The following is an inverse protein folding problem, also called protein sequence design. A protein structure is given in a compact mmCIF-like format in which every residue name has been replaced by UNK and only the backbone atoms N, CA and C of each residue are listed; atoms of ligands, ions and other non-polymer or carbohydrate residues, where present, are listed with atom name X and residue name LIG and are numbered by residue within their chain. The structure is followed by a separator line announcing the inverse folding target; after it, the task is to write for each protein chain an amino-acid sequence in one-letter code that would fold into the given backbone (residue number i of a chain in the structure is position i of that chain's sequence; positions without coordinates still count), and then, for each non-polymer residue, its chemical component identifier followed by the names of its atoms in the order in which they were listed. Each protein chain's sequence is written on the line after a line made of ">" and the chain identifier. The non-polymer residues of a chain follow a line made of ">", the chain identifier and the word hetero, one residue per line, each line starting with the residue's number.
data_IF_199213003658
#
_entry.id   IF_199213003658
#
_cell.length_a   1.000
_cell.length_b   1.000
_cell.length_c   1.000
_cell.angle_alpha   90.00
_cell.angle_beta   90.00
_cell.angle_gamma   90.00
#
_symmetry.space_group_name_H-M   'P 1'
#
loop_
_entity.id
_entity.type
_entity.pdbx_description
1 polymer ?
#
# COMPACT_ATOMS: atom_id res chain seq x y z
N UNK A 1 17.87 6.55 18.68
CA UNK A 1 18.37 5.07 17.82
C UNK A 1 18.51 3.90 18.53
N UNK A 2 18.66 3.91 19.79
CA UNK A 2 18.81 2.88 20.36
C UNK A 2 17.37 1.68 20.37
N UNK A 3 16.25 2.59 21.01
CA UNK A 3 15.22 1.73 20.59
C UNK A 3 14.96 1.45 19.60
N UNK A 4 15.00 1.74 17.99
CA UNK A 4 14.81 1.26 16.67
C UNK A 4 15.36 0.12 16.55
N UNK A 5 16.85 -0.16 16.81
CA UNK A 5 17.50 -0.85 16.43
C UNK A 5 17.02 -2.36 17.40
N UNK A 6 16.47 -1.80 18.44
CA UNK A 6 16.27 -3.17 19.36
C UNK A 6 14.75 -3.82 18.88
N UNK A 7 14.09 -2.93 18.37
CA UNK A 7 12.47 -3.02 17.92
C UNK A 7 12.75 -4.28 16.76
N UNK A 8 13.94 -3.70 15.82
CA UNK A 8 14.27 -4.49 14.25
C UNK A 8 14.62 -5.69 14.90
N UNK A 9 15.69 -5.87 15.51
CA UNK A 9 16.34 -7.17 16.49
C UNK A 9 15.27 -7.88 16.43
N UNK A 10 13.77 -7.51 17.72
CA UNK A 10 12.80 -8.65 17.91
C UNK A 10 12.32 -8.93 17.00
N UNK A 11 11.78 -7.67 16.22
CA UNK A 11 11.17 -8.93 14.68
C UNK A 11 11.92 -9.48 14.19
N UNK A 12 13.43 -9.56 13.40
CA UNK A 12 14.06 -10.61 13.24
C UNK A 12 14.19 -11.87 14.07
N UNK A 13 14.18 -12.04 15.01
CA UNK A 13 14.56 -13.41 16.14
C UNK A 13 13.12 -13.94 15.65
N UNK A 14 12.07 -13.04 15.85
CA UNK A 14 10.55 -13.91 15.60
C UNK A 14 10.57 -14.59 14.15
N UNK A 15 10.83 -13.81 13.35
CA UNK A 15 11.04 -14.21 11.64
C UNK A 15 11.57 -15.51 11.59
N UNK A 16 12.77 -15.25 12.32
CA UNK A 16 13.73 -16.52 12.54
C UNK A 16 12.77 -18.04 13.23
N UNK A 17 12.41 -17.51 14.18
CA UNK A 17 11.80 -19.10 14.75
C UNK A 17 10.74 -19.19 13.98
N UNK A 18 9.60 -18.31 13.56
CA UNK A 18 8.28 -18.90 12.52
C UNK A 18 8.97 -19.21 11.18
N UNK A 19 10.26 -19.37 10.41
CA UNK A 19 10.55 -20.14 9.97
C UNK A 19 11.08 -22.01 10.48
N UNK A 20 12.03 -21.40 11.43
CA UNK A 20 12.13 -23.34 11.94
C UNK A 20 11.08 -23.25 12.57
N UNK A 21 9.89 -23.05 13.59
CA UNK A 21 8.56 -23.59 13.17
C UNK A 21 7.51 -24.06 12.15
N UNK A 22 8.12 -23.29 11.21
CA UNK A 22 7.33 -23.87 10.17
C UNK A 22 7.71 -25.15 9.43
N UNK A 23 9.10 -25.61 9.16
CA UNK A 23 9.16 -27.20 9.24
C UNK A 23 8.87 -28.15 9.85
N UNK A 24 9.10 -28.23 11.26
CA UNK A 24 8.16 -29.10 12.33
C UNK A 24 6.22 -29.17 12.06
N UNK A 25 5.98 -27.85 12.02
CA UNK A 25 4.33 -27.52 12.39
C UNK A 25 3.90 -28.38 10.72
N UNK A 26 4.62 -28.19 9.34
CA UNK A 26 4.23 -28.53 7.83
C UNK A 26 4.29 -29.78 7.92
N UNK A 27 5.52 -30.37 8.58
CA UNK A 27 5.75 -31.60 8.39
C UNK A 27 4.22 -32.84 9.13
N UNK A 28 4.49 -32.21 10.82
CA UNK A 28 3.22 -33.03 11.66
C UNK A 28 2.11 -32.79 11.07
N UNK A 29 1.44 -31.24 10.32
CA UNK A 29 -0.09 -30.99 9.92
C UNK A 29 0.63 -31.92 8.12
N UNK A 30 1.54 -32.50 7.62
CA UNK A 30 1.57 -32.93 6.65
C UNK A 30 1.22 -34.50 6.11
N UNK A 31 0.97 -35.52 7.25
CA UNK A 31 0.80 -36.39 7.34
C UNK A 31 -0.72 -37.09 6.79
N UNK A 32 -1.93 -36.45 6.53
CA UNK A 32 -2.95 -36.89 5.86
C UNK A 32 -4.08 -36.91 5.14
N UNK A 33 -3.86 -35.53 4.41
CA UNK A 33 -4.71 -35.16 3.47
C UNK A 33 -3.96 -35.02 2.30
N UNK A 34 -3.01 -34.70 1.81
CA UNK A 34 -2.22 -34.38 0.38
C UNK A 34 -1.46 -35.13 0.45
N UNK A 35 -1.51 -36.62 0.57
CA UNK A 35 -0.81 -37.86 0.50
C UNK A 35 -1.09 -38.51 -1.55
N UNK A 36 -1.95 -37.50 -2.21
CA UNK A 36 -2.37 -38.30 -3.15
C UNK A 36 -1.89 -37.90 -4.59
N UNK A 37 -1.19 -36.66 -4.27
CA UNK A 37 -0.06 -36.83 -6.07
C UNK A 37 1.24 -36.18 -5.57
N UNK A 38 2.45 -36.92 -5.47
CA UNK A 38 3.57 -36.92 -5.47
C UNK A 38 3.69 -36.84 -6.60
N UNK A 39 3.32 -35.67 -7.32
CA UNK A 39 3.78 -35.58 -9.04
C UNK A 39 5.03 -34.81 -8.22
N UNK A 40 6.13 -35.54 -8.65
CA UNK A 40 7.37 -34.55 -8.59
C UNK A 40 8.09 -33.70 -9.71
N UNK A 41 7.18 -34.33 -10.88
CA UNK A 41 7.32 -33.45 -12.42
C UNK A 41 6.43 -31.95 -12.15
N UNK A 42 5.38 -32.17 -11.34
CA UNK A 42 4.46 -31.05 -11.07
C UNK A 42 5.61 -29.89 -10.01
N UNK A 43 5.91 -30.53 -8.99
CA UNK A 43 6.34 -29.64 -8.43
C UNK A 43 7.81 -29.28 -8.98
N UNK A 44 8.50 -29.75 -9.73
CA UNK A 44 9.69 -28.67 -10.12
C UNK A 44 9.17 -28.15 -11.41
N UNK A 45 8.51 -28.35 -11.98
CA UNK A 45 7.29 -27.31 -12.80
C UNK A 45 7.49 -25.57 -12.49
N UNK A 46 6.51 -26.09 -11.01
CA UNK A 46 6.41 -24.83 -10.08
C UNK A 46 7.55 -24.67 -9.62
N UNK A 47 8.76 -24.97 -9.06
CA UNK A 47 9.92 -24.74 -8.58
C UNK A 47 10.06 -23.68 -9.63
N UNK A 48 10.74 -23.97 -11.10
CA UNK A 48 10.90 -23.41 -12.20
C UNK A 48 10.04 -22.28 -12.51
N UNK A 49 8.58 -22.17 -12.36
CA UNK A 49 8.20 -21.14 -13.35
C UNK A 49 8.23 -19.82 -11.89
N UNK A 50 8.24 -20.33 -10.71
CA UNK A 50 8.06 -19.09 -9.11
C UNK A 50 9.65 -19.00 -9.25
N UNK A 51 10.23 -19.27 -9.43
CA UNK A 51 12.13 -19.19 -9.46
C UNK A 51 12.05 -17.62 -10.48
N UNK A 52 11.28 -17.67 -11.63
CA UNK A 52 11.69 -17.05 -12.76
C UNK A 52 10.95 -15.94 -12.60
N UNK A 53 9.38 -15.96 -11.95
CA UNK A 53 8.63 -14.68 -11.57
C UNK A 53 9.77 -14.25 -10.24
N UNK A 54 10.28 -14.84 -9.65
CA UNK A 54 11.19 -13.97 -8.43
C UNK A 54 12.22 -13.43 -8.40
N UNK A 55 12.77 -14.09 -9.77
CA UNK A 55 13.82 -12.70 -11.00
C UNK A 55 13.22 -11.54 -10.97
N UNK A 56 11.90 -11.38 -11.03
CA UNK A 56 11.51 -10.14 -11.41
C UNK A 56 10.26 -9.15 -10.30
N UNK A 57 10.85 -9.55 -9.40
CA UNK A 57 9.93 -8.85 -7.58
C UNK A 57 9.56 -7.15 -8.59
N UNK A 58 8.78 -6.35 -8.25
CA UNK A 58 8.00 -4.93 -8.32
C UNK A 58 8.44 -4.53 -6.92
N UNK A 59 9.31 -3.80 -6.90
CA UNK A 59 9.63 -2.93 -5.30
C UNK A 59 8.59 -1.76 -5.40
N UNK A 60 8.02 -1.89 -4.47
CA UNK A 60 7.29 -0.19 -4.30
C UNK A 60 7.72 1.07 -3.53
N UNK A 61 7.48 2.06 -4.04
CA UNK A 61 8.36 3.01 -3.59
C UNK A 61 8.43 3.33 -2.33
N UNK A 62 7.66 2.87 -1.13
CA UNK A 62 7.52 2.90 0.15
C UNK A 62 8.53 1.69 0.87
N UNK A 63 9.79 1.05 0.16
CA UNK A 63 10.59 0.49 0.51
C UNK A 63 9.82 -1.41 1.12
N UNK A 64 8.17 -1.41 0.38
CA UNK A 64 8.04 -3.42 0.39
C UNK A 64 8.17 -3.44 -0.91
N UNK A 65 8.12 -4.93 -1.43
CA UNK A 65 7.83 -6.02 -2.63
C UNK A 65 6.34 -6.49 -2.12
N UNK A 66 5.76 -6.10 -3.86
CA UNK A 66 4.57 -6.61 -4.55
C UNK A 66 5.14 -8.19 -4.62
N UNK A 67 4.90 -9.54 -3.88
CA UNK A 67 5.57 -10.77 -4.43
C UNK A 67 4.40 -11.30 -5.75
N UNK A 68 5.01 -10.96 -6.75
CA UNK A 68 3.93 -11.44 -7.78
C UNK A 68 3.95 -13.41 -7.75
N UNK A 69 4.70 -13.98 -7.25
CA UNK A 69 4.49 -15.51 -7.31
C UNK A 69 3.48 -15.62 -6.33
N UNK A 70 2.67 -14.99 -5.60
CA UNK A 70 1.53 -15.22 -4.90
C UNK A 70 0.51 -16.05 -5.72
N UNK A 71 0.41 -15.95 -6.54
CA UNK A 71 -1.10 -17.26 -7.30
C UNK A 71 -0.63 -18.39 -7.51
N UNK A 72 0.64 -18.58 -7.84
CA UNK A 72 1.55 -19.98 -8.03
C UNK A 72 1.58 -20.64 -6.39
N UNK A 73 2.00 -19.88 -5.94
CA UNK A 73 2.22 -20.18 -4.27
C UNK A 73 0.97 -20.61 -3.25
N UNK A 74 0.13 -20.10 -3.86
CA UNK A 74 -1.35 -20.32 -3.40
C UNK A 74 -1.64 -22.01 -4.59
N UNK A 75 -1.54 -21.84 -5.53
CA UNK A 75 -2.27 -22.80 -6.60
C UNK A 75 -1.30 -23.89 -5.89
N UNK A 76 0.27 -23.79 -5.74
CA UNK A 76 1.14 -25.41 -5.19
C UNK A 76 0.78 -26.00 -4.02
N UNK A 77 0.23 -24.85 -3.05
CA UNK A 77 -0.47 -25.11 -1.82
C UNK A 77 -1.49 -26.37 -1.32
N UNK A 78 -2.70 -25.91 -2.86
CA UNK A 78 -3.69 -27.01 -3.01
C UNK A 78 -3.13 -28.08 -3.89
N UNK A 79 -1.92 -28.09 -4.31
CA UNK A 79 -2.02 -29.16 -5.23
C UNK A 79 -1.18 -30.23 -4.97
N UNK A 80 0.11 -29.89 -4.08
CA UNK A 80 1.15 -30.64 -3.87
C UNK A 80 1.50 -30.47 -2.19
N UNK A 81 0.44 -29.87 -1.30
CA UNK A 81 0.38 -29.35 -0.28
C UNK A 81 1.31 -28.35 0.65
N UNK A 82 1.68 -28.33 1.54
CA UNK A 82 2.17 -27.29 2.50
C UNK A 82 3.87 -27.65 2.26
N UNK A 83 4.12 -28.86 2.57
CA UNK A 83 5.50 -29.25 2.59
C UNK A 83 6.29 -29.12 1.27
N UNK A 84 5.66 -29.52 0.30
CA UNK A 84 6.02 -29.19 -1.50
C UNK A 84 6.26 -27.81 -1.35
N UNK A 85 5.17 -26.94 -0.93
CA UNK A 85 4.91 -25.68 -1.24
C UNK A 85 5.86 -24.70 -0.68
N UNK A 86 5.96 -25.36 0.58
CA UNK A 86 7.44 -24.34 1.57
C UNK A 86 9.15 -24.25 0.75
N UNK A 87 8.98 -26.16 0.11
CA UNK A 87 10.41 -26.15 -0.35
C UNK A 87 10.39 -25.73 -1.77
N UNK A 88 9.14 -25.10 -2.53
CA UNK A 88 9.63 -24.80 -3.29
C UNK A 88 9.62 -22.81 -3.36
N UNK A 89 9.20 -22.65 -2.18
CA UNK A 89 9.04 -21.06 -1.73
C UNK A 89 10.81 -20.91 -1.35
N UNK A 90 11.08 -22.03 -0.28
CA UNK A 90 12.09 -21.39 0.01
C UNK A 90 13.66 -21.67 -1.08
N UNK A 91 13.71 -22.68 -1.66
CA UNK A 91 14.40 -22.91 -2.88
C UNK A 91 14.65 -21.96 -3.97
N UNK A 92 13.03 -21.73 -4.23
CA UNK A 92 13.22 -20.69 -5.34
C UNK A 92 13.64 -18.79 -4.61
N UNK A 93 13.18 -18.39 -3.73
CA UNK A 93 13.98 -17.41 -3.22
C UNK A 93 15.17 -17.48 -2.96
N UNK A 94 15.60 -18.16 -2.74
CA UNK A 94 17.16 -18.40 -2.03
C UNK A 94 18.24 -18.69 -3.68
N UNK A 95 17.38 -19.40 -4.91
CA UNK A 95 17.95 -19.27 -5.77
C UNK A 95 18.01 -17.80 -6.53
N UNK A 96 16.98 -17.17 -6.35
CA UNK A 96 16.40 -15.60 -6.90
C UNK A 96 17.44 -14.71 -6.08
N UNK A 97 17.55 -15.10 -4.87
CA UNK A 97 18.28 -14.08 -4.14
C UNK A 97 20.16 -14.02 -4.22
N UNK A 98 20.30 -15.37 -4.70
CA UNK A 98 21.89 -15.59 -5.13
C UNK A 98 22.21 -14.93 -6.41
N UNK A 99 21.18 -15.23 -7.77
CA UNK A 99 21.62 -14.78 -8.93
C UNK A 99 21.32 -12.99 -8.84
N UNK A 100 20.40 -12.38 -7.78
CA UNK A 100 20.81 -11.15 -7.40
C UNK A 100 21.43 -10.48 -6.84
N UNK A 101 23.20 -11.02 -6.28
CA UNK A 101 23.51 -11.16 -5.53
C UNK A 101 24.21 -9.55 -5.77
N UNK A 102 24.01 -8.77 -4.71
CA UNK A 102 24.46 -7.15 -5.23
C UNK A 102 22.78 -6.19 -4.45
N UNK A 103 21.79 -6.62 -3.86
CA UNK A 103 20.53 -6.22 -4.05
C UNK A 103 19.84 -6.35 -2.66
N UNK A 104 19.67 -7.40 -2.68
CA UNK A 104 18.88 -7.87 -1.14
C UNK A 104 19.73 -8.34 -0.37
N UNK A 105 19.53 -8.19 1.05
CA UNK A 105 20.40 -8.02 2.21
C UNK A 105 19.77 -10.16 2.88
N UNK A 106 20.17 -10.50 3.54
CA UNK A 106 20.04 -11.75 4.42
C UNK A 106 19.01 -11.29 4.95
N UNK A 107 18.84 -10.55 5.35
CA UNK A 107 17.45 -9.60 6.49
C UNK A 107 15.98 -9.83 5.66
N UNK A 108 16.05 -9.09 4.44
CA UNK A 108 14.95 -9.58 3.36
C UNK A 108 14.29 -10.65 2.72
N UNK A 109 15.32 -11.80 2.93
CA UNK A 109 15.46 -12.98 2.54
C UNK A 109 14.87 -13.79 3.55
N UNK A 110 15.19 -13.37 4.98
CA UNK A 110 14.38 -14.20 6.07
C UNK A 110 12.96 -13.17 6.58
N UNK A 111 12.97 -12.31 6.20
CA UNK A 111 11.08 -11.19 6.49
C UNK A 111 9.96 -12.15 5.46
N UNK A 112 10.73 -11.97 4.02
CA UNK A 112 10.48 -12.94 2.82
C UNK A 112 9.39 -14.07 3.51
N UNK A 113 10.66 -14.93 3.63
CA UNK A 113 10.39 -16.28 4.26
C UNK A 113 9.36 -16.74 5.11
N UNK A 114 9.62 -16.11 6.44
CA UNK A 114 9.05 -15.99 7.91
C UNK A 114 7.53 -15.62 7.39
N UNK A 115 7.04 -14.50 6.50
CA UNK A 115 5.65 -14.16 5.99
C UNK A 115 4.97 -15.08 5.12
N UNK A 116 5.67 -15.67 4.44
CA UNK A 116 5.32 -16.84 3.33
C UNK A 116 4.86 -18.23 4.59
N UNK A 117 6.13 -18.67 5.26
CA UNK A 117 5.81 -19.35 6.02
C UNK A 117 4.87 -19.92 6.98
N UNK A 118 4.45 -18.23 7.17
CA UNK A 118 3.08 -18.16 8.70
C UNK A 118 2.00 -18.07 7.47
N UNK A 119 2.12 -17.26 6.34
CA UNK A 119 0.62 -17.64 5.15
C UNK A 119 0.38 -19.32 5.15
N UNK A 120 1.22 -20.01 4.78
CA UNK A 120 1.37 -21.53 4.63
C UNK A 120 0.56 -22.15 5.54
N UNK A 121 1.30 -21.70 6.64
CA UNK A 121 0.74 -22.51 7.84
C UNK A 121 -0.98 -22.46 8.29
N UNK A 122 -1.06 -21.46 8.24
CA UNK A 122 -2.75 -20.91 8.52
C UNK A 122 -3.28 -21.21 7.82
N UNK A 123 -2.94 -21.10 6.02
CA UNK A 123 -4.03 -21.67 5.02
C UNK A 123 -3.71 -23.10 5.29
N UNK A 124 -3.18 -24.17 5.93
CA UNK A 124 -3.15 -25.23 5.66
C UNK A 124 -4.26 -25.04 6.81
N UNK A 125 -3.97 -24.81 8.49
CA UNK A 125 -4.94 -24.79 9.47
C UNK A 125 -5.96 -25.36 9.20
N UNK A 126 -6.40 -23.73 8.36
CA UNK A 126 -8.10 -23.91 7.59
C UNK A 126 -8.50 -24.67 6.89
N UNK A 127 -7.45 -25.49 6.43
CA UNK A 127 -8.04 -26.50 5.15
C UNK A 127 -8.07 -27.68 6.41
N UNK A 128 -7.58 -28.07 7.27
CA UNK A 128 -7.54 -29.09 8.18
C UNK A 128 -8.90 -28.55 9.18
N UNK A 129 -9.20 -27.95 9.70
CA UNK A 129 -10.26 -26.99 10.22
C UNK A 129 -11.72 -27.68 9.28
N UNK A 130 -11.71 -27.24 8.18
CA UNK A 130 -12.70 -27.43 7.09
C UNK A 130 -12.97 -28.78 7.02
N UNK A 131 -12.14 -29.56 6.77
CA UNK A 131 -11.87 -31.01 6.23
C UNK A 131 -12.66 -31.71 7.58
N UNK A 132 -12.38 -31.41 8.52
CA UNK A 132 -13.03 -32.14 10.10
C UNK A 132 -14.53 -31.81 10.36
N UNK A 133 -14.85 -30.42 9.37
CA UNK A 133 -16.34 -29.98 9.66
C UNK A 133 -17.26 -30.44 8.65
N UNK A 134 -18.59 -31.14 9.23
CA UNK A 134 -19.68 -31.33 8.26
C UNK A 134 -20.07 -30.29 7.54
N UNK A 135 -19.81 -29.34 7.32
CA UNK A 135 -19.76 -28.04 6.54
C UNK A 135 -18.32 -28.07 5.06
N UNK A 136 -18.79 -29.03 4.24
CA UNK A 136 -18.10 -29.08 3.30
C UNK A 136 -18.41 -28.11 1.98
N UNK A 137 -17.18 -27.16 1.61
CA UNK A 137 -17.23 -25.94 0.89
C UNK A 137 -17.96 -26.49 -0.58
N UNK A 138 -18.59 -25.98 -1.23
CA UNK A 138 -19.29 -26.32 -2.57
C UNK A 138 -18.09 -26.36 -3.84
N UNK A 139 -17.27 -27.38 -3.72
CA UNK A 139 -16.29 -27.73 -4.97
C UNK A 139 -15.15 -27.06 -4.53
N UNK A 140 -13.92 -27.46 -5.33
CA UNK A 140 -12.62 -27.07 -5.42
C UNK A 140 -12.29 -25.56 -5.25
N UNK A 141 -13.25 -24.19 -6.20
CA UNK A 141 -13.07 -23.50 -6.54
C UNK A 141 -13.20 -22.68 -5.05
N UNK A 142 -14.19 -22.95 -3.99
CA UNK A 142 -13.93 -22.46 -3.18
C UNK A 142 -13.36 -22.52 -2.14
N UNK A 143 -12.78 -23.92 -2.22
CA UNK A 143 -11.42 -24.13 -1.29
C UNK A 143 -10.38 -23.22 -1.75
N UNK A 144 -9.63 -23.26 -2.86
CA UNK A 144 -8.96 -22.83 -3.22
C UNK A 144 -8.88 -21.22 -3.23
N UNK A 145 -10.03 -20.53 -3.39
CA UNK A 145 -10.67 -19.19 -3.25
C UNK A 145 -10.31 -18.85 -1.37
N UNK A 146 -10.92 -19.71 -0.81
CA UNK A 146 -10.82 -19.60 0.63
C UNK A 146 -9.49 -19.40 1.47
N UNK A 147 -8.63 -20.83 0.90
CA UNK A 147 -7.02 -20.82 1.05
C UNK A 147 -7.10 -19.49 0.48
N UNK A 148 -6.22 -18.74 -0.68
CA UNK A 148 -5.96 -17.52 -0.83
C UNK A 148 -6.31 -16.52 -0.16
N UNK A 149 -7.59 -16.26 0.39
CA UNK A 149 -7.57 -15.18 1.02
C UNK A 149 -7.37 -15.45 2.45
N UNK A 150 -7.26 -16.41 3.00
CA UNK A 150 -6.19 -16.76 4.01
C UNK A 150 -4.73 -16.56 3.87
N UNK A 151 -4.55 -17.24 2.88
CA UNK A 151 -3.23 -16.75 2.74
C UNK A 151 -2.77 -15.19 2.59
N UNK A 152 -3.57 -14.79 1.65
CA UNK A 152 -3.48 -13.13 1.57
C UNK A 152 -3.39 -12.68 3.02
N UNK A 153 -4.77 -12.67 3.37
CA UNK A 153 -5.02 -11.68 4.95
C UNK A 153 -3.33 -12.09 6.07
N UNK A 154 -2.88 -13.29 6.20
CA UNK A 154 -1.95 -13.61 6.78
C UNK A 154 -0.61 -12.81 6.82
N UNK A 155 -0.69 -13.23 5.08
CA UNK A 155 0.34 -12.35 4.74
C UNK A 155 0.47 -10.34 4.90
N UNK A 156 -0.77 -10.34 4.42
CA UNK A 156 -0.77 -8.97 4.73
C UNK A 156 -0.66 -8.26 6.34
N UNK A 157 -1.58 -9.26 6.97
CA UNK A 157 -1.24 -8.99 8.81
C UNK A 157 0.14 -8.72 9.27
N UNK A 158 0.88 -9.66 8.65
CA UNK A 158 2.08 -9.92 9.47
C UNK A 158 2.94 -8.73 8.38
N UNK A 159 3.17 -8.50 7.20
CA UNK A 159 3.53 -7.56 6.89
C UNK A 159 3.14 -5.54 7.24
N UNK A 160 2.11 -6.09 7.80
CA UNK A 160 1.23 -4.46 8.30
C UNK A 160 2.18 -4.61 9.77
N UNK A 161 1.90 -5.89 10.65
CA UNK A 161 2.13 -5.96 12.07
C UNK A 161 3.82 -5.21 12.23
N UNK A 162 4.79 -5.74 11.27
CA UNK A 162 5.96 -5.04 10.96
C UNK A 162 6.45 -3.83 11.14
N UNK A 163 5.37 -3.33 9.87
CA UNK A 163 5.52 -1.48 9.95
C UNK A 163 4.88 -1.04 11.18
N UNK A 164 3.90 -1.31 11.57
CA UNK A 164 3.64 -0.59 13.28
C UNK A 164 4.85 -0.77 13.95
N UNK A 165 5.48 -2.27 14.16
CA UNK A 165 6.41 -2.23 15.20
C UNK A 165 7.54 -1.54 15.16
N UNK A 166 7.49 -1.10 13.98
CA UNK A 166 9.25 -0.45 13.39
C UNK A 166 8.31 1.02 13.45
N UNK A 167 7.71 1.72 12.93
CA UNK A 167 7.43 2.83 12.69
C UNK A 167 6.01 3.66 13.64
N UNK A 168 5.97 2.44 14.29
CA UNK A 168 4.65 3.09 15.55
C UNK A 168 3.59 4.01 14.70
N UNK A 169 3.27 3.21 13.47
CA UNK A 169 1.71 3.48 12.63
C UNK A 169 0.48 2.85 13.58
N UNK A 170 -0.63 3.08 13.24
CA UNK A 170 -1.93 2.51 13.59
C UNK A 170 -1.58 1.02 12.58
N UNK A 171 -2.10 0.19 13.17
CA UNK A 171 -2.47 -1.35 12.22
C UNK A 171 -3.89 -1.17 11.60
N UNK A 172 -4.71 -0.24 11.97
CA UNK A 172 -6.13 -0.23 11.45
C UNK A 172 -6.00 0.24 10.17
N UNK A 173 -4.89 1.60 9.99
CA UNK A 173 -4.59 2.67 9.34
C UNK A 173 -3.77 2.11 8.13
N UNK A 174 -2.36 1.66 8.63
CA UNK A 174 -1.79 0.19 7.64
C UNK A 174 -2.41 -0.32 6.72
N UNK A 175 -3.48 -1.05 7.10
CA UNK A 175 -4.19 -2.01 6.51
C UNK A 175 -5.03 -1.25 5.71
N UNK A 176 -5.73 -0.09 6.32
CA UNK A 176 -6.95 0.46 5.07
C UNK A 176 -6.41 1.05 3.81
N UNK A 177 -5.25 1.35 4.52
CA UNK A 177 -4.20 2.19 3.23
C UNK A 177 -3.86 1.03 2.12
N UNK A 178 -2.86 -0.16 2.74
CA UNK A 178 -2.30 -1.20 1.68
C UNK A 178 -3.80 -1.26 1.06
N UNK A 179 -4.83 -2.05 1.41
CA UNK A 179 -6.34 -2.75 0.77
C UNK A 179 -6.46 -1.87 -0.22
N UNK A 180 -6.69 -0.59 -0.14
CA UNK A 180 -7.08 0.76 -0.80
C UNK A 180 -6.59 0.65 -2.25
N UNK A 181 -4.93 0.27 -1.86
CA UNK A 181 -3.52 0.15 -3.07
C UNK A 181 -3.67 -1.57 -3.53
N UNK A 182 -3.54 -1.96 -2.87
CA UNK A 182 -3.34 -3.68 -3.40
C UNK A 182 -4.41 -4.47 -3.60
N UNK A 183 -5.98 -4.11 -3.00
CA UNK A 183 -6.98 -4.82 -3.10
C UNK A 183 -7.01 -5.57 -3.70
N UNK A 184 -7.29 -5.11 -5.28
CA UNK A 184 -7.43 -5.27 -6.49
C UNK A 184 -6.23 -6.20 -6.67
N UNK A 185 -4.98 -5.96 -6.81
CA UNK A 185 -4.13 -7.23 -7.23
C UNK A 185 -4.41 -8.50 -6.07
N UNK A 186 -4.54 -8.15 -5.29
CA UNK A 186 -4.65 -9.71 -4.05
C UNK A 186 -5.94 -10.35 -4.57
N UNK A 187 -6.66 -9.58 -5.04
CA UNK A 187 -8.20 -10.62 -5.71
C UNK A 187 -7.90 -10.85 -6.70
N UNK A 188 -7.12 -10.28 -7.73
CA UNK A 188 -6.83 -10.97 -8.75
C UNK A 188 -5.86 -11.90 -8.88
N UNK A 189 -5.15 -11.90 -8.04
CA UNK A 189 -3.99 -13.20 -7.45
C UNK A 189 -4.86 -14.20 -6.71
N UNK A 190 -5.63 -14.21 -6.47
CA UNK A 190 -6.72 -15.32 -5.65
C UNK A 190 -6.98 -15.92 -6.89
N UNK A 191 -7.87 -14.98 -7.89
CA UNK A 191 -8.42 -15.69 -9.31
C UNK A 191 -7.68 -16.34 -9.65
N UNK A 192 -6.48 -15.35 -10.33
CA UNK A 192 -5.58 -16.33 -11.11
C UNK A 192 -5.11 -17.82 -10.75
N UNK A 193 -4.95 -17.68 -8.92
CA UNK A 193 -4.94 -19.24 -8.63
C UNK A 193 -5.75 -20.40 -8.84
N UNK A 194 -6.77 -19.52 -8.46
CA UNK A 194 -8.08 -20.82 -8.69
C UNK A 194 -8.25 -20.74 -10.30
N UNK A 195 -8.14 -20.47 -11.14
CA UNK A 195 -7.60 -20.57 -11.98
C UNK A 195 -6.85 -21.57 -12.47
N UNK A 196 -5.42 -21.58 -12.71
CA UNK A 196 -4.52 -21.93 -12.21
C UNK A 196 -4.61 -23.80 -11.94
N UNK A 197 -5.24 -24.16 -10.92
CA UNK A 197 -5.37 -25.40 -10.66
C UNK A 197 -6.82 -25.88 -10.95
N UNK A 198 -7.85 -25.25 -11.77
CA UNK A 198 -8.66 -25.40 -12.61
C UNK A 198 -7.96 -25.81 -13.65
N UNK A 199 -7.33 -25.58 -14.62
CA UNK A 199 -7.38 -25.53 -16.15
C UNK A 199 -5.20 -26.57 -15.85
N UNK A 200 -4.86 -26.60 -14.65
CA UNK A 200 -4.03 -27.70 -14.67
C UNK A 200 -3.94 -29.46 -14.37
N UNK A 201 -5.23 -29.58 -14.50
CA UNK A 201 -5.39 -31.14 -14.09
C UNK A 201 -5.45 -31.65 -16.18
N UNK A 202 -6.09 -30.59 -16.51
CA UNK A 202 -6.04 -30.68 -18.21
C UNK A 202 -4.98 -30.64 -18.81
N UNK A 203 -4.44 -29.60 -18.36
CA UNK A 203 -3.14 -28.84 -19.74
C UNK A 203 -1.85 -29.09 -18.69
N UNK A 204 -1.90 -29.66 -17.57
CA UNK A 204 -0.39 -30.08 -17.04
C UNK A 204 0.81 -28.72 -16.79
N UNK A 205 1.53 -29.03 -17.68
CA UNK A 205 2.61 -28.02 -17.45
C UNK A 205 2.17 -26.37 -18.69
N UNK A 206 1.29 -26.69 -19.28
CA UNK A 206 0.90 -25.92 -20.03
C UNK A 206 -0.02 -24.42 -19.20
N UNK A 207 -0.72 -25.04 -18.56
CA UNK A 207 -1.18 -24.09 -17.75
C UNK A 207 -0.64 -23.28 -17.03
N UNK A 208 0.70 -23.74 -16.81
CA UNK A 208 1.57 -22.81 -15.52
C UNK A 208 2.09 -21.75 -16.74
N UNK A 209 2.70 -21.82 -18.28
CA UNK A 209 2.28 -20.80 -19.49
C UNK A 209 1.51 -19.82 -19.26
N UNK A 210 0.36 -20.33 -19.88
CA UNK A 210 -0.89 -19.19 -19.56
C UNK A 210 -0.64 -18.80 -18.08
N UNK A 211 -0.92 -19.14 -16.78
CA UNK A 211 -0.69 -18.54 -15.56
C UNK A 211 0.56 -17.72 -15.38
N UNK A 212 1.44 -17.80 -15.77
CA UNK A 212 2.55 -16.94 -16.35
C UNK A 212 2.24 -15.64 -16.66
N UNK A 213 1.71 -15.86 -18.17
CA UNK A 213 1.34 -14.56 -18.49
C UNK A 213 0.73 -13.69 -18.19
N UNK A 214 -0.30 -14.23 -17.54
CA UNK A 214 -1.73 -13.63 -16.80
C UNK A 214 -0.93 -13.01 -15.70
N UNK A 215 -0.06 -13.23 -14.89
CA UNK A 215 0.43 -12.73 -13.89
C UNK A 215 1.60 -11.78 -14.13
N UNK A 216 1.96 -11.97 -15.46
CA UNK A 216 2.98 -10.59 -16.08
C UNK A 216 2.21 -9.55 -16.02
N UNK A 217 1.26 -9.70 -17.09
CA UNK A 217 0.21 -9.08 -17.44
C UNK A 217 -0.29 -8.01 -15.99
N UNK A 218 -0.92 -9.08 -15.20
CA UNK A 218 -1.25 -7.97 -13.90
C UNK A 218 -0.52 -7.22 -13.42
N UNK A 219 1.01 -7.86 -13.12
CA UNK A 219 2.15 -7.12 -12.59
C UNK A 219 2.58 -5.75 -13.16
N UNK A 220 2.74 -6.08 -14.97
CA UNK A 220 2.62 -5.06 -15.56
C UNK A 220 1.86 -4.01 -15.45
N UNK A 221 0.54 -4.29 -15.38
CA UNK A 221 -0.74 -3.29 -15.20
C UNK A 221 -0.54 -2.15 -14.05
N UNK A 222 0.12 -2.99 -12.76
CA UNK A 222 -0.24 -2.47 -11.42
C UNK A 222 1.35 -1.41 -11.56
N UNK A 223 2.28 -1.54 -12.32
CA UNK A 223 3.59 -1.54 -12.25
C UNK A 223 3.71 0.18 -13.16
N UNK A 224 2.72 0.03 -14.29
CA UNK A 224 2.07 1.28 -14.94
C UNK A 224 1.22 2.31 -14.35
N UNK A 225 0.25 1.35 -13.48
CA UNK A 225 -0.19 2.00 -12.15
C UNK A 225 0.53 3.39 -11.72
N UNK A 226 1.17 2.40 -10.49
CA UNK A 226 2.18 2.59 -9.69
C UNK A 226 2.98 3.89 -10.34
N UNK A 227 3.50 4.03 -11.86
CA UNK A 227 4.78 5.25 -12.61
C UNK A 227 3.65 6.05 -13.03
N UNK A 228 2.09 6.26 -13.43
CA UNK A 228 1.40 6.84 -13.47
C UNK A 228 1.47 7.70 -12.34
N UNK A 229 0.95 7.12 -11.23
CA UNK A 229 1.13 8.04 -10.12
C UNK A 229 2.08 8.45 -9.86
N UNK A 230 3.30 8.27 -9.85
CA UNK A 230 4.55 8.90 -10.04
C UNK A 230 5.10 9.96 -10.87
N UNK A 231 4.53 9.20 -11.79
CA UNK A 231 4.95 10.42 -13.04
C UNK A 231 4.36 11.87 -12.60
N UNK A 232 2.55 12.11 -11.86
CA UNK A 232 1.62 12.72 -11.90
C UNK A 232 2.50 13.78 -10.59
N UNK A 233 2.96 12.56 -9.28
CA UNK A 233 3.26 13.74 -8.37
C UNK A 233 4.65 14.47 -9.11
N UNK A 234 5.23 13.59 -9.73
CA UNK A 234 6.48 14.51 -10.24
C UNK A 234 6.64 16.15 -10.99
N UNK A 235 5.16 15.70 -11.83
CA UNK A 235 4.86 16.94 -12.74
C UNK A 235 4.38 18.10 -12.07
N UNK A 236 3.15 17.64 -11.17
CA UNK A 236 3.36 18.43 -10.34
C UNK A 236 3.74 19.77 -9.29
N UNK A 237 4.97 18.65 -8.49
CA UNK A 237 6.04 18.84 -8.17
C UNK A 237 7.23 20.18 -8.78
N UNK A 238 7.25 19.57 -10.01
CA UNK A 238 8.12 20.41 -10.98
C UNK A 238 7.33 21.79 -11.62
N UNK A 239 6.14 21.72 -11.83
CA UNK A 239 5.21 22.97 -12.11
C UNK A 239 5.42 23.87 -10.85
N UNK A 240 5.53 23.39 -9.60
CA UNK A 240 5.62 24.43 -8.51
C UNK A 240 6.91 24.63 -8.27
N UNK A 241 7.72 24.07 -8.32
CA UNK A 241 9.04 24.46 -8.47
C UNK A 241 9.57 24.85 -9.76
N UNK A 242 8.68 24.91 -10.76
CA UNK A 242 8.98 26.81 -11.88
C UNK A 242 8.22 27.78 -11.24
N UNK A 243 7.49 26.90 -11.11
CA UNK A 243 6.29 28.70 -10.27
C UNK A 243 6.86 28.90 -8.73
N UNK A 244 7.62 28.75 -8.30
CA UNK A 244 8.70 29.23 -7.34
C UNK A 244 10.08 29.69 -7.94
N UNK A 245 10.33 30.19 -8.53
CA UNK A 245 11.53 30.80 -9.57
C UNK A 245 11.16 32.28 -9.54
N UNK A 246 10.25 32.60 -9.73
CA UNK A 246 9.66 33.64 -9.98
C UNK A 246 9.57 34.72 -8.36
N UNK A 247 9.32 33.50 -7.27
CA UNK A 247 9.24 34.36 -5.79
C UNK A 247 10.39 33.82 -5.24
N UNK A 248 11.87 34.02 -4.99
CA UNK A 248 12.69 33.30 -4.75
C UNK A 248 12.83 32.91 -2.71
N UNK A 249 11.80 33.92 -2.45
CA UNK A 249 11.58 33.96 -0.60
C UNK A 249 10.61 32.70 -0.34
N UNK A 250 10.13 32.12 -1.39
CA UNK A 250 9.29 31.52 -0.99
C UNK A 250 9.78 29.73 -1.13
N UNK A 251 10.44 29.94 -1.62
CA UNK A 251 11.10 28.68 -2.12
C UNK A 251 11.10 27.21 -1.41
N UNK A 252 10.48 26.30 -1.35
CA UNK A 252 10.49 24.87 -0.76
C UNK A 252 9.01 25.10 0.19
N UNK A 253 8.76 26.12 0.71
CA UNK A 253 7.38 26.45 1.10
C UNK A 253 6.34 25.92 0.52
N UNK A 254 6.18 25.56 -0.55
CA UNK A 254 5.10 24.86 -0.98
C UNK A 254 4.91 23.49 -0.70
N UNK A 255 6.04 22.54 -0.81
CA UNK A 255 6.75 21.20 -0.61
C UNK A 255 6.42 21.31 0.79
N UNK A 256 6.76 21.70 1.92
CA UNK A 256 6.72 21.94 3.09
C UNK A 256 5.38 21.52 3.81
N UNK A 257 4.56 22.37 3.39
CA UNK A 257 3.09 23.02 3.71
C UNK A 257 2.36 21.46 3.09
N UNK A 258 2.23 21.44 2.10
CA UNK A 258 1.75 19.99 1.39
C UNK A 258 2.39 19.01 1.81
N UNK A 259 3.87 18.23 2.40
CA UNK A 259 4.12 17.29 3.31
C UNK A 259 3.51 17.20 4.71
N UNK A 260 3.32 18.64 5.26
CA UNK A 260 2.57 18.73 6.50
C UNK A 260 1.16 18.50 6.42
N UNK A 261 0.25 19.26 5.48
CA UNK A 261 -1.28 18.65 5.23
C UNK A 261 -0.94 17.06 4.69
N UNK A 262 -0.29 16.50 3.99
CA UNK A 262 -0.32 14.94 4.13
C UNK A 262 -0.43 14.47 5.11
N UNK A 263 0.66 14.84 6.24
CA UNK A 263 1.03 14.33 7.60
C UNK A 263 -0.13 14.30 8.23
N UNK A 264 -1.06 15.35 7.97
CA UNK A 264 -2.02 16.11 8.83
C UNK A 264 -3.20 15.31 8.56
N UNK A 265 -3.23 14.67 7.22
CA UNK A 265 -4.82 14.01 6.95
C UNK A 265 -4.44 12.27 7.16
N UNK A 266 -3.41 11.73 7.53
CA UNK A 266 -2.79 10.64 7.53
C UNK A 266 -3.08 10.90 9.34
N UNK A 267 -2.97 11.44 9.93
CA UNK A 267 -3.06 11.76 11.03
C UNK A 267 -4.48 11.94 11.59
N UNK A 268 -5.29 12.09 11.01
CA UNK A 268 -6.38 12.26 10.58
C UNK A 268 -7.69 11.00 10.68
N UNK A 269 -6.79 10.31 9.70
CA UNK A 269 -6.95 8.75 9.51
C UNK A 269 -8.01 8.59 8.08
N UNK A 270 -7.35 9.43 7.11
CA UNK A 270 -7.47 9.74 5.91
C UNK A 270 -6.21 8.44 4.93
N UNK A 271 -6.42 8.27 3.73
CA UNK A 271 -5.76 7.25 3.02
C UNK A 271 -6.17 7.74 1.45
N UNK A 272 -4.98 7.34 0.41
CA UNK A 272 -5.67 6.77 -1.12
C UNK A 272 -5.82 8.88 -1.38
N UNK A 273 -6.46 8.55 -2.31
CA UNK A 273 -7.01 9.69 -3.08
C UNK A 273 -7.06 11.15 -2.25
N UNK A 274 -7.62 10.96 -1.08
CA UNK A 274 -8.04 12.25 -0.47
C UNK A 274 -6.78 13.10 0.40
N UNK A 275 -5.87 11.94 0.66
CA UNK A 275 -4.36 12.52 1.28
C UNK A 275 -3.65 12.76 -0.14
N UNK A 276 -4.04 12.84 -1.41
CA UNK A 276 -3.26 13.11 -2.46
C UNK A 276 -4.26 14.21 -2.69
N UNK A 277 -5.28 14.51 -2.86
CA UNK A 277 -5.81 15.55 -2.83
C UNK A 277 -5.70 17.09 -1.93
N UNK A 278 -5.46 16.39 -0.68
CA UNK A 278 -4.79 17.51 0.58
C UNK A 278 -3.17 17.74 -0.53
N UNK A 279 -2.39 16.93 -0.40
CA UNK A 279 -1.24 17.33 -0.72
C UNK A 279 -1.55 18.75 -2.08
N UNK A 280 -2.22 18.42 -3.09
CA UNK A 280 -2.06 18.88 -4.23
C UNK A 280 -2.88 20.47 -3.74
N UNK A 281 -3.83 20.40 -3.03
CA UNK A 281 -4.41 21.72 -2.32
C UNK A 281 -3.49 22.42 -1.87
N UNK A 282 -2.45 22.24 -0.97
CA UNK A 282 -1.86 22.55 -0.33
C UNK A 282 -0.67 23.36 -0.94
N UNK A 283 -0.28 22.73 -1.98
CA UNK A 283 0.79 22.70 -3.02
C UNK A 283 -0.12 24.46 -3.63
N UNK A 284 -1.36 24.25 -4.29
CA UNK A 284 -2.02 25.04 -5.13
C UNK A 284 -2.71 26.13 -4.23
N UNK A 285 -2.96 26.22 -2.75
CA UNK A 285 -2.99 26.93 -1.92
C UNK A 285 -2.28 28.13 -1.98
N UNK A 286 -0.79 27.41 -1.59
CA UNK A 286 0.24 28.89 -1.83
C UNK A 286 0.56 29.22 -2.86
N UNK A 287 0.29 29.07 -4.06
CA UNK A 287 0.37 29.28 -5.06
C UNK A 287 -0.85 30.82 -5.20
N UNK A 288 -1.72 30.17 -5.19
CA UNK A 288 -3.01 31.03 -5.42
C UNK A 288 -3.44 32.32 -4.75
N UNK A 289 -2.51 32.45 -3.61
CA UNK A 289 -2.33 33.38 -2.33
C UNK A 289 -1.92 33.96 -2.63
N UNK A 290 -0.25 33.46 -3.20
CA UNK A 290 1.40 34.71 -3.39
C UNK A 290 0.71 35.32 -4.70
N UNK A 291 0.06 35.05 -5.98
CA UNK A 291 -0.44 35.91 -6.95
C UNK A 291 -1.73 36.67 -6.30
N UNK A 292 -2.61 36.59 -5.44
CA UNK A 292 -3.28 37.70 -5.05
C UNK A 292 -2.56 38.70 -4.07
N UNK A 293 -1.59 38.61 -3.74
CA UNK A 293 -0.43 39.38 -2.89
C UNK A 293 0.12 40.07 -3.46
N UNK A 294 -0.01 40.34 -5.24
CA UNK A 294 0.84 41.39 -6.27
C UNK A 294 -0.05 42.19 -6.88
N UNK A 295 -0.52 43.61 -6.49
CA UNK A 295 -1.11 44.57 -7.18
C UNK A 295 -2.59 44.80 -7.10
N UNK A 296 -2.56 46.13 -5.85
CA UNK A 296 -4.30 46.61 -6.46
C UNK A 296 -4.11 47.59 -7.92
N UNK A 297 -4.52 46.54 -8.63
CA UNK A 297 -4.64 47.78 -10.13
C UNK A 297 -4.41 46.86 -11.25
N UNK A 298 -3.92 45.74 -11.08
CA UNK A 298 -3.30 44.78 -12.17
C UNK A 298 -4.73 43.82 -12.98
N UNK A 299 -5.28 44.03 -14.09
CA UNK A 299 -6.85 42.75 -14.25
C UNK A 299 -6.12 41.68 -14.24
N UNK A 300 -7.07 41.45 -13.31
CA UNK A 300 -7.48 40.05 -12.85
C UNK A 300 -6.54 38.71 -13.93
N UNK A 301 -5.58 38.64 -13.52
CA UNK A 301 -4.80 37.12 -14.45
C UNK A 301 -5.53 36.35 -14.30
N UNK A 302 -6.58 36.33 -14.84
CA UNK A 302 -7.32 34.89 -14.55
C UNK A 302 -6.63 33.94 -14.01
N UNK A 303 -7.86 33.48 -12.59
CA UNK A 303 -7.90 32.56 -12.24
C UNK A 303 -6.74 31.62 -12.95
N UNK A 304 -5.84 31.14 -13.01
CA UNK A 304 -4.90 29.65 -13.85
C UNK A 304 -5.90 28.87 -14.24
N UNK A 305 -6.85 28.33 -15.09
CA UNK A 305 -8.26 27.78 -14.97
C UNK A 305 -8.24 26.17 -14.52
N UNK A 306 -7.62 25.40 -13.21
CA UNK A 306 -7.63 24.60 -12.06
C UNK A 306 -8.62 24.10 -12.49
N UNK A 307 -10.05 24.74 -13.46
CA UNK A 307 -10.97 24.21 -13.79
C UNK A 307 -10.83 23.68 -15.09
N UNK A 308 -10.22 23.94 -16.00
CA UNK A 308 -9.83 23.31 -17.69
C UNK A 308 -9.15 22.01 -17.32
N UNK A 309 -8.45 21.49 -16.01
CA UNK A 309 -7.96 20.70 -15.61
C UNK A 309 -8.49 19.31 -14.59
N UNK A 310 -9.24 18.77 -15.31
CA UNK A 310 -10.15 17.50 -14.89
C UNK A 310 -9.58 17.08 -13.35
N UNK A 311 -8.39 17.01 -13.68
CA UNK A 311 -7.88 16.33 -12.36
C UNK A 311 -7.85 17.04 -11.13
N UNK A 312 -7.95 17.89 -11.33
CA UNK A 312 -7.64 19.37 -10.55
C UNK A 312 -9.12 19.29 -9.52
N UNK A 313 -10.49 19.07 -10.39
CA UNK A 313 -11.68 19.43 -10.01
C UNK A 313 -11.83 18.59 -8.46
N UNK A 314 -11.02 17.30 -8.53
CA UNK A 314 -11.75 17.08 -6.96
C UNK A 314 -11.34 18.26 -5.92
N UNK A 315 -9.99 18.94 -5.96
CA UNK A 315 -9.35 19.36 -5.49
C UNK A 315 -9.69 21.28 -5.47
N UNK A 316 -10.99 21.50 -5.92
CA UNK A 316 -11.37 23.23 -5.49
C UNK A 316 -11.98 23.10 -4.49
N UNK A 317 -13.09 22.58 -4.26
CA UNK A 317 -14.02 22.83 -3.08
C UNK A 317 -12.74 23.11 -1.67
N UNK A 318 -11.76 22.25 -2.38
CA UNK A 318 -11.33 22.59 -0.84
C UNK A 318 -10.84 24.26 -1.20
N UNK A 319 -10.03 24.62 -2.32
CA UNK A 319 -9.63 25.60 -2.17
C UNK A 319 -10.43 26.54 -2.25
N UNK A 320 -11.47 26.51 -2.92
CA UNK A 320 -12.71 27.43 -2.57
C UNK A 320 -13.10 28.07 -1.37
N UNK A 321 -13.15 27.04 -0.36
CA UNK A 321 -13.68 27.18 1.02
C UNK A 321 -12.09 27.84 1.66
N UNK A 322 -11.36 27.55 1.01
CA UNK A 322 -9.87 28.60 1.77
C UNK A 322 -9.70 29.72 1.25
N UNK A 323 -10.44 30.19 0.05
CA UNK A 323 -10.39 31.41 -0.91
C UNK A 323 -11.38 32.32 -0.49
N UNK A 324 -12.79 31.68 0.23
CA UNK A 324 -14.13 32.69 0.19
C UNK A 324 -14.63 32.49 -1.32
N UNK A 325 -14.14 31.54 -2.17
CA UNK A 325 -15.14 31.63 -3.06
C UNK A 325 -16.39 31.16 -3.04
N UNK A 326 -17.21 32.13 -3.05
CA UNK A 326 -18.27 32.06 -2.16
C UNK A 326 -19.87 31.49 -3.06
N UNK A 327 -19.36 30.44 -4.55
CA UNK A 327 -20.02 29.66 -5.37
C UNK A 327 -20.65 28.04 -4.71
N UNK A 328 -19.82 27.62 -3.55
CA UNK A 328 -19.97 26.34 -3.62
C UNK A 328 -20.98 25.86 -2.61
N UNK A 329 -22.01 25.16 -2.86
CA UNK A 329 -23.69 24.60 -2.71
C UNK A 329 -22.99 23.61 -1.55
N UNK A 330 -23.91 23.15 -0.58
CA UNK A 330 -23.34 22.26 0.11
C UNK A 330 -22.28 21.52 0.34
N UNK A 331 -21.39 21.40 1.17
CA UNK A 331 -20.10 21.31 1.36
C UNK A 331 -19.75 19.85 1.82
N UNK A 332 -19.44 19.20 1.56
CA UNK A 332 -19.03 17.63 2.24
C UNK A 332 -18.30 17.85 3.61
N UNK A 333 -18.91 17.02 4.58
CA UNK A 333 -18.38 17.66 6.01
C UNK A 333 -16.40 16.91 5.52
N UNK A 334 -16.02 16.35 4.71
CA UNK A 334 -14.63 16.09 4.62
C UNK A 334 -14.17 17.34 4.13
N UNK A 335 -14.67 17.81 2.86
CA UNK A 335 -14.03 19.07 2.37
C UNK A 335 -13.61 20.48 3.48
N UNK A 336 -14.09 20.05 4.05
CA UNK A 336 -14.81 21.26 5.21
C UNK A 336 -13.27 20.47 6.16
N UNK A 337 -13.06 19.26 6.51
CA UNK A 337 -11.65 18.96 7.25
C UNK A 337 -10.55 19.24 6.34
N UNK A 338 -10.86 18.83 4.60
CA UNK A 338 -9.29 18.84 3.95
C UNK A 338 -9.64 20.70 4.52
N UNK A 339 -9.99 21.44 3.84
CA UNK A 339 -9.71 22.89 4.21
C UNK A 339 -9.24 23.62 5.22
N UNK A 340 -9.78 23.22 6.34
CA UNK A 340 -8.97 23.34 7.82
C UNK A 340 -7.62 22.61 7.73
N UNK A 341 -7.29 21.50 7.65
CA UNK A 341 -6.23 21.18 7.75
C UNK A 341 -5.07 21.96 6.80
N UNK A 342 -5.49 21.78 5.43
CA UNK A 342 -4.54 22.32 4.51
C UNK A 342 -4.60 23.64 5.04
N UNK A 343 -4.83 24.63 5.34
CA UNK A 343 -4.86 26.37 5.99
C UNK A 343 -4.28 25.83 7.04
N UNK A 344 -4.25 25.25 7.78
CA UNK A 344 -3.92 24.71 9.45
C UNK A 344 -2.42 24.69 8.86
N UNK A 345 -1.96 24.02 7.67
CA UNK A 345 -0.59 23.75 7.66
C UNK A 345 0.06 24.71 7.07
N UNK A 346 -0.88 25.56 6.20
CA UNK A 346 -0.42 26.85 5.62
C UNK A 346 0.08 28.03 6.80
N UNK A 347 -0.95 27.86 7.42
CA UNK A 347 -1.05 28.63 8.65
C UNK A 347 0.56 28.62 9.59
N UNK A 348 1.40 27.38 9.66
CA UNK A 348 1.95 27.10 10.22
C UNK A 348 3.28 27.35 9.57
N UNK A 349 3.59 27.17 8.01
CA UNK A 349 4.78 27.34 7.87
C UNK A 349 4.67 28.95 7.56
N UNK A 350 3.64 29.62 7.37
CA UNK A 350 3.96 31.16 7.42
C UNK A 350 3.99 31.55 8.68
N UNK A 351 4.03 31.39 9.57
CA UNK A 351 4.06 31.81 11.00
C UNK A 351 3.04 33.09 11.31
N UNK A 352 1.17 32.61 10.97
CA UNK A 352 0.62 33.41 10.91
C UNK A 352 -1.34 32.55 10.77
N UNK A 353 -1.74 33.39 11.64
CA UNK A 353 -3.39 32.60 11.61
C UNK A 353 -4.13 33.20 9.91
N UNK A 354 -4.08 32.11 9.34
CA UNK A 354 -5.48 32.54 8.19
C UNK A 354 -6.67 33.01 8.90
N UNK A 355 -7.54 34.26 8.63
CA UNK A 355 -9.27 33.91 8.70
C UNK A 355 -9.54 33.11 8.15
N UNK A 356 -9.40 32.71 7.32
CA UNK A 356 -9.96 31.10 6.55
C UNK A 356 -9.92 29.87 7.29
N UNK A 357 -9.01 30.00 8.35
CA UNK A 357 -8.90 28.85 8.88
C UNK A 357 -10.02 28.97 10.48
N UNK A 358 -10.26 29.77 11.01
CA UNK A 358 -11.29 30.36 12.49
C UNK A 358 -12.55 30.05 11.30
N UNK A 359 -12.87 30.76 10.50
CA UNK A 359 -14.12 30.39 9.46
C UNK A 359 -14.65 29.26 9.16
N UNK A 360 -13.48 28.34 8.45
CA UNK A 360 -14.01 26.84 8.27
C UNK A 360 -13.92 26.33 9.44
N UNK A 361 -13.52 26.27 10.44
CA UNK A 361 -13.44 25.74 11.96
C UNK A 361 -14.62 26.01 12.71
N UNK A 362 -15.33 27.18 12.30
CA UNK A 362 -16.38 27.57 13.07
C UNK A 362 -17.57 26.55 12.10
N UNK A 363 -17.75 26.70 10.75
CA UNK A 363 -18.73 25.86 10.40
C UNK A 363 -18.21 23.71 10.65
N UNK A 364 -17.69 23.58 10.95
CA UNK A 364 -17.27 22.73 11.42
C UNK A 364 -17.72 22.16 12.72
N UNK A 365 -18.57 20.74 12.83
CA UNK A 365 -18.98 20.13 14.55
C UNK A 365 -17.80 20.19 15.30
N UNK A 366 -18.22 20.32 16.32
CA UNK A 366 -17.14 20.55 17.53
C UNK A 366 -16.24 19.27 17.70
N UNK A 367 -17.29 18.01 17.54
CA UNK A 367 -16.15 16.85 17.41
C UNK A 367 -15.19 16.59 16.54
N UNK A 368 -15.68 16.97 15.30
CA UNK A 368 -14.79 16.99 14.72
C UNK A 368 -13.20 18.04 14.19
N UNK A 369 -13.45 19.31 14.62
CA UNK A 369 -12.75 20.15 14.54
C UNK A 369 -11.68 19.64 15.95
N UNK A 370 -12.22 19.15 16.91
CA UNK A 370 -11.29 18.47 17.74
C UNK A 370 -10.22 17.63 17.35
N UNK A 371 -10.90 16.68 16.31
CA UNK A 371 -9.97 15.48 15.76
C UNK A 371 -9.25 16.15 14.57
N UNK A 372 -9.74 16.67 13.98
CA UNK A 372 -8.75 17.92 13.39
C UNK A 372 -7.28 18.76 13.60
N UNK A 373 -7.73 19.38 14.94
CA UNK A 373 -6.41 19.72 15.81
C UNK A 373 -5.58 18.76 16.04
N UNK A 374 -6.09 17.37 16.94
CA UNK A 374 -5.38 16.32 17.55
C UNK A 374 -4.35 15.85 16.57
N UNK A 375 -5.23 15.91 15.61
CA UNK A 375 -4.87 15.13 13.84
C UNK A 375 -3.48 16.06 13.44
N UNK A 376 -3.58 17.38 13.50
CA UNK A 376 -2.59 18.36 13.15
C UNK A 376 -1.43 18.26 13.87
N UNK A 377 -1.25 18.50 15.28
CA UNK A 377 -0.50 18.76 16.54
C UNK A 377 0.27 17.19 16.32
N UNK A 378 -0.37 16.07 16.05
CA UNK A 378 0.46 15.15 16.31
C UNK A 378 1.28 15.33 15.03
N UNK A 379 0.77 15.58 13.73
CA UNK A 379 1.82 15.62 12.12
C UNK A 379 2.78 16.95 12.65
N UNK A 380 2.40 17.89 13.68
CA UNK A 380 3.84 18.67 13.37
C UNK A 380 4.99 17.87 14.41
N UNK A 381 4.59 17.36 15.58
CA UNK A 381 5.47 16.53 16.61
C UNK A 381 6.32 14.70 15.61
N UNK A 382 5.28 14.66 14.34
CA UNK A 382 6.03 14.17 13.31
C UNK A 382 7.23 14.57 12.50
N UNK A 383 6.58 15.64 12.33
CA UNK A 383 7.81 16.64 11.10
C UNK A 383 8.94 17.00 11.74
N UNK A 384 8.98 17.14 13.06
CA UNK A 384 9.91 17.38 13.88
C UNK A 384 10.85 16.30 14.44
N UNK A 385 10.56 15.30 14.33
CA UNK A 385 11.41 14.07 14.72
C UNK A 385 12.16 13.52 13.17
N UNK A 386 11.55 13.77 11.93
CA UNK A 386 12.28 13.75 10.88
C UNK A 386 12.96 14.45 10.55
#
# INVERSE_FOLDING_TARGET
>A
MRSAKLRTAVVRVAQVAVIFLALPVTTVLSVEPWALHQDWQGVLQFLLVITVLNLFDVYLPHGGSVDVDTPLVIASLYLFGPMATLAIVVLSRCVASAVRSGRAGLGELIHVLAKRAAAIIAATVMIRMLSSSPLSLPGPYVEVAGLGAVFVTVQLLVGQLEHVIVRGDSLLRALRSNIALQGLILVAGVSVAVLTVLIYDQMGAWALVVTLFLVAAMRQSFALLLDVRRSYQTTIETLISAMEIQSPEQRGQGERTARLARIAAGEYGWVGKRVEQMSYAALLLHYGLSFHRREPGSESLAATPLSEVEFLEPVQPILGLVRDESGFEEHSAGDLVSAYLVSRAFAHEQGYELSATLRIGNMMSHGERKRADAAFTRAIAKVAVL
#
